data_IF_491239941743
#
_entry.id   IF_491239941743
#
_cell.length_a   1.000
_cell.length_b   1.000
_cell.length_c   1.000
_cell.angle_alpha   90.00
_cell.angle_beta   90.00
_cell.angle_gamma   90.00
#
_symmetry.space_group_name_H-M   'P 1'
#
loop_
_entity.id
_entity.type
_entity.pdbx_description
1 polymer ?
#
# COMPACT_ATOMS: atom_id res chain seq x y z
N UNK A 1 -1.29 -9.61 -21.47
CA UNK A 1 -0.07 -8.74 -20.82
C UNK A 1 0.27 -8.73 -19.48
N UNK A 2 1.74 -8.82 -19.28
CA UNK A 2 1.78 -8.87 -17.96
C UNK A 2 2.09 -7.49 -17.11
N UNK A 3 1.74 -7.36 -15.84
CA UNK A 3 1.60 -6.04 -15.36
C UNK A 3 2.77 -5.29 -14.82
N UNK A 4 3.19 -4.34 -15.09
CA UNK A 4 4.55 -4.12 -14.36
C UNK A 4 4.54 -3.80 -12.49
N UNK A 5 2.83 -3.26 -11.94
CA UNK A 5 2.89 -3.86 -10.68
C UNK A 5 2.12 -5.17 -10.61
N UNK A 6 2.06 -5.46 -9.83
CA UNK A 6 1.37 -6.47 -9.09
C UNK A 6 1.28 -6.87 -7.58
N UNK A 7 0.04 -6.02 -6.45
CA UNK A 7 -0.19 -6.52 -5.32
C UNK A 7 -1.69 -7.33 -5.40
N UNK A 8 -1.18 -8.14 -4.22
CA UNK A 8 -2.18 -9.17 -4.10
C UNK A 8 -2.65 -9.05 -2.72
N UNK A 9 -3.56 -8.50 -1.60
CA UNK A 9 -4.18 -8.47 -0.31
C UNK A 9 -3.15 -7.90 0.71
N UNK A 10 -2.70 -6.89 -0.04
CA UNK A 10 -1.99 -5.79 0.41
C UNK A 10 -2.40 -5.39 2.09
N UNK A 11 -1.85 -5.12 3.12
CA UNK A 11 -1.98 -4.71 4.09
C UNK A 11 -0.25 -3.54 4.74
N UNK A 12 -0.82 -2.45 4.90
CA UNK A 12 0.09 -1.85 4.90
C UNK A 12 0.01 -1.49 6.37
N UNK A 13 0.59 -1.49 7.68
CA UNK A 13 0.59 -0.58 8.75
C UNK A 13 1.58 0.32 9.14
N UNK A 14 0.59 1.38 9.86
CA UNK A 14 1.63 2.13 10.49
C UNK A 14 1.69 1.90 12.05
N UNK A 15 3.17 1.81 12.67
CA UNK A 15 2.82 2.16 14.25
C UNK A 15 2.05 3.80 14.58
N UNK A 16 1.43 3.05 16.01
CA UNK A 16 0.32 3.87 16.38
C UNK A 16 0.61 3.76 18.00
N UNK A 17 1.22 4.53 18.98
CA UNK A 17 1.26 4.61 20.37
C UNK A 17 0.46 5.26 20.90
N UNK A 18 -0.37 4.62 21.80
CA UNK A 18 -1.75 5.18 22.71
C UNK A 18 -0.62 4.89 23.81
N UNK A 19 -0.91 5.90 24.88
CA UNK A 19 -0.57 5.87 26.14
C UNK A 19 -1.46 4.63 26.62
N UNK A 20 -0.32 3.68 27.47
CA UNK A 20 -1.12 3.11 28.23
C UNK A 20 -1.33 1.06 26.69
N UNK A 21 -0.70 1.29 25.50
CA UNK A 21 -1.11 -0.46 24.82
C UNK A 21 0.52 -0.65 23.84
N UNK A 22 1.17 -1.68 24.27
CA UNK A 22 1.91 -2.10 23.47
C UNK A 22 1.58 -3.02 22.50
N UNK A 23 1.75 -2.25 21.13
CA UNK A 23 2.03 -3.24 20.02
C UNK A 23 0.78 -2.62 18.79
N UNK A 24 0.19 -1.49 19.28
CA UNK A 24 -1.46 -0.82 18.25
C UNK A 24 -0.57 -0.59 16.94
N UNK A 25 -1.20 -1.01 15.93
CA UNK A 25 -1.04 0.01 14.29
C UNK A 25 -2.18 0.42 14.15
N UNK A 26 -2.15 1.51 13.09
CA UNK A 26 -2.97 1.75 12.07
C UNK A 26 -3.47 1.27 10.63
N UNK A 27 -4.06 0.57 9.88
CA UNK A 27 -4.07 -0.52 8.98
C UNK A 27 -4.05 0.75 7.87
N UNK A 28 -3.17 1.82 6.98
CA UNK A 28 -3.40 2.73 6.00
C UNK A 28 -3.57 1.96 4.33
N UNK A 29 -3.67 1.02 4.48
CA UNK A 29 -4.12 -0.15 3.01
C UNK A 29 -4.67 -1.86 3.92
N UNK A 30 -5.80 -1.80 3.33
CA UNK A 30 -6.23 -3.22 4.07
C UNK A 30 -6.90 -3.77 2.81
N UNK A 31 -6.02 -5.08 2.52
CA UNK A 31 -7.24 -6.08 1.18
C UNK A 31 -6.50 -5.40 -0.01
N UNK A 32 -5.50 -4.85 -0.50
CA UNK A 32 -5.62 -4.29 -1.78
C UNK A 32 -4.66 -5.15 -2.52
N UNK A 33 -5.65 -5.25 -3.83
CA UNK A 33 -5.27 -5.92 -5.03
C UNK A 33 -5.33 -4.77 -5.88
N UNK A 34 -4.18 -4.76 -6.70
CA UNK A 34 -3.91 -3.76 -8.46
C UNK A 34 -3.15 -4.51 -8.48
N UNK A 35 -3.36 -4.22 -10.21
CA UNK A 35 -2.65 -4.55 -11.73
C UNK A 35 -2.21 -3.50 -12.03
N UNK A 36 -1.20 -2.63 -12.13
CA UNK A 36 -0.95 -1.63 -12.98
C UNK A 36 0.35 -2.12 -13.99
N UNK A 37 -0.44 -1.48 -15.38
CA UNK A 37 0.25 -1.87 -16.71
C UNK A 37 1.23 -0.90 -16.93
N UNK A 38 2.29 -1.44 -18.09
CA UNK A 38 3.43 -0.56 -18.61
C UNK A 38 2.33 0.49 -19.72
N UNK A 39 3.06 1.63 -19.87
CA UNK A 39 2.29 2.84 -20.11
C UNK A 39 0.74 3.02 -19.98
N UNK A 40 0.36 3.29 -18.75
CA UNK A 40 -0.69 3.47 -17.92
C UNK A 40 -0.92 4.32 -17.23
N UNK A 41 -1.65 5.64 -17.45
CA UNK A 41 -1.73 6.52 -16.13
C UNK A 41 -3.01 6.23 -15.20
N UNK A 42 -2.49 5.80 -14.31
CA UNK A 42 -2.83 5.42 -13.26
C UNK A 42 -3.62 6.74 -12.38
N UNK A 43 -4.51 6.89 -11.50
CA UNK A 43 -5.22 8.23 -10.64
C UNK A 43 -5.93 7.66 -9.90
N UNK A 44 -5.29 7.89 -8.23
CA UNK A 44 -6.02 7.68 -7.23
C UNK A 44 -6.44 8.17 -6.30
N UNK A 45 -7.79 8.25 -6.45
CA UNK A 45 -8.46 9.32 -5.85
C UNK A 45 -9.35 8.92 -4.45
N UNK A 46 -10.13 10.04 -3.57
CA UNK A 46 -10.13 9.29 -2.31
C UNK A 46 -10.04 10.51 -1.37
N UNK A 47 -11.15 10.75 -0.32
CA UNK A 47 -10.85 11.40 0.78
C UNK A 47 -9.69 11.84 1.66
N UNK A 48 -9.62 12.33 2.77
CA UNK A 48 -8.05 12.47 3.35
C UNK A 48 -8.45 11.13 4.42
N UNK A 49 -6.82 10.91 4.62
CA UNK A 49 -6.94 9.28 5.19
C UNK A 49 -6.83 8.15 4.75
N UNK A 50 -7.56 8.16 3.44
CA UNK A 50 -7.61 7.20 3.02
C UNK A 50 -6.72 6.34 2.17
N UNK A 51 -5.69 6.44 2.68
CA UNK A 51 -4.78 5.83 2.24
C UNK A 51 -4.02 6.04 0.89
N UNK A 52 -4.24 6.80 -0.21
CA UNK A 52 -3.05 7.59 -1.36
C UNK A 52 -2.16 7.59 -1.05
N UNK A 53 -1.28 8.24 0.03
CA UNK A 53 -0.30 8.59 -0.10
C UNK A 53 0.64 7.48 0.55
N UNK A 54 0.07 6.43 1.17
CA UNK A 54 0.75 5.45 1.49
C UNK A 54 0.72 4.34 0.59
N UNK A 55 -0.07 4.26 -0.53
CA UNK A 55 -0.26 3.25 -1.68
C UNK A 55 1.42 3.71 -2.67
N UNK A 56 1.00 5.29 -2.51
CA UNK A 56 2.24 6.38 -3.51
C UNK A 56 3.29 5.45 -2.93
N UNK A 57 3.64 5.57 -1.74
CA UNK A 57 4.91 5.39 -0.95
C UNK A 57 5.25 4.07 -0.98
N UNK A 58 4.40 2.88 -0.96
CA UNK A 58 4.42 1.62 -1.25
C UNK A 58 5.43 1.01 -2.45
N UNK A 59 3.86 2.04 -3.64
CA UNK A 59 4.72 1.87 -5.02
C UNK A 59 6.25 2.44 -5.08
N UNK A 60 6.73 3.19 -4.29
CA UNK A 60 8.04 3.71 -4.67
C UNK A 60 8.66 2.86 -3.72
N UNK A 61 8.61 2.11 -3.18
CA UNK A 61 9.79 1.36 -2.42
C UNK A 61 9.72 1.84 -0.64
N UNK A 62 8.90 3.14 -0.47
CA UNK A 62 9.15 4.16 0.52
C UNK A 62 8.45 3.53 2.00
N UNK A 63 7.50 2.22 1.79
CA UNK A 63 6.87 1.68 3.27
C UNK A 63 7.24 0.20 2.85
N UNK A 64 7.60 -0.27 4.44
CA UNK A 64 8.01 -1.73 4.53
C UNK A 64 7.43 -2.86 5.25
N UNK A 65 6.59 -2.13 6.08
CA UNK A 65 6.11 -3.15 7.00
C UNK A 65 4.46 -3.11 6.77
N UNK A 66 4.51 -4.42 5.46
CA UNK A 66 3.21 -4.18 4.89
C UNK A 66 3.36 -6.23 4.56
N UNK A 67 2.34 -6.55 4.77
CA UNK A 67 1.97 -7.98 4.46
C UNK A 67 0.96 -8.48 2.84
N UNK A 68 1.50 -9.25 2.35
CA UNK A 68 0.48 -9.60 1.37
C UNK A 68 1.76 -10.14 -0.06
N UNK A 69 1.46 -10.37 -1.31
CA UNK A 69 2.22 -9.57 -2.06
C UNK A 69 2.34 -8.79 -3.18
N UNK A 70 4.18 -8.44 -3.45
CA UNK A 70 4.07 -7.43 -3.95
C UNK A 70 5.07 -7.59 -4.75
N UNK A 71 4.95 -7.65 -6.61
CA UNK A 71 5.67 -7.68 -7.46
C UNK A 71 6.25 -6.45 -8.56
N UNK A 72 6.64 -5.95 -8.65
CA UNK A 72 7.31 -5.17 -9.67
C UNK A 72 8.39 -5.42 -10.36
N UNK A 73 8.01 -5.61 -12.01
CA UNK A 73 9.02 -5.67 -13.13
C UNK A 73 10.07 -5.29 -12.86
N UNK A 74 10.47 -4.32 -12.97
CA UNK A 74 12.04 -3.54 -13.53
C UNK A 74 11.79 -2.07 -13.21
#
# INVERSE_FOLDING_TARGET
>A
MNPLYSLKNIRLKYPFALPQSENQFVLALDNLSLDIYENECLAIMGGNGSGKSSLAKLLAGLAGDFSGELHYRG
#
